data_IF_197366975719
#
_entry.id   IF_197366975719
#
_cell.length_a   1.000
_cell.length_b   1.000
_cell.length_c   1.000
_cell.angle_alpha   90.00
_cell.angle_beta   90.00
_cell.angle_gamma   90.00
#
_symmetry.space_group_name_H-M   'P 1'
#
loop_
_entity.id
_entity.type
_entity.pdbx_description
1 polymer ?
#
# COMPACT_ATOMS: atom_id res chain seq x y z
N UNK A 1 -29.04 11.89 -4.85
CA UNK A 1 -29.31 10.52 -4.22
C UNK A 1 -28.19 10.00 -5.13
N UNK A 2 -27.47 9.40 -3.69
CA UNK A 2 -26.14 8.62 -4.23
C UNK A 2 -26.65 7.33 -4.22
N UNK A 3 -26.33 6.65 -5.47
CA UNK A 3 -26.49 5.22 -5.58
C UNK A 3 -25.27 4.63 -4.83
N UNK A 4 -25.46 3.29 -4.18
CA UNK A 4 -24.41 2.64 -3.62
C UNK A 4 -23.96 1.75 -4.57
N UNK A 5 -22.68 1.76 -5.18
CA UNK A 5 -21.80 1.05 -6.38
C UNK A 5 -22.19 -0.19 -5.89
N UNK A 6 -22.82 -0.51 -4.70
CA UNK A 6 -23.16 -2.76 -4.11
C UNK A 6 -24.48 -2.68 -4.84
N UNK A 7 -25.62 -1.90 -4.99
CA UNK A 7 -26.79 -1.71 -5.53
C UNK A 7 -27.25 -2.12 -6.95
N UNK A 8 -26.02 -2.82 -7.58
CA UNK A 8 -25.92 -3.71 -9.12
C UNK A 8 -25.97 -4.99 -8.95
N UNK A 9 -27.33 -5.80 -9.14
CA UNK A 9 -27.51 -7.12 -9.07
C UNK A 9 -26.22 -8.05 -9.90
N UNK A 10 -25.68 -7.40 -10.91
CA UNK A 10 -24.62 -7.74 -11.84
C UNK A 10 -23.33 -7.75 -11.59
N UNK A 11 -23.10 -6.79 -10.10
CA UNK A 11 -21.75 -6.43 -10.35
C UNK A 11 -21.17 -7.39 -9.36
N UNK A 12 -21.28 -8.68 -9.41
CA UNK A 12 -20.83 -9.66 -8.55
C UNK A 12 -19.77 -10.48 -9.53
N UNK A 13 -20.08 -10.66 -10.96
CA UNK A 13 -19.59 -11.03 -11.78
C UNK A 13 -19.08 -10.55 -12.55
N UNK A 14 -18.55 -9.20 -12.64
CA UNK A 14 -17.44 -8.02 -13.49
C UNK A 14 -16.65 -8.35 -12.69
N UNK A 15 -15.08 -8.53 -13.69
CA UNK A 15 -13.82 -8.68 -13.09
C UNK A 15 -13.29 -7.35 -12.02
N UNK A 16 -12.71 -7.92 -10.86
CA UNK A 16 -12.27 -6.64 -10.79
C UNK A 16 -11.06 -5.58 -11.34
N UNK A 17 -11.10 -4.42 -10.85
CA UNK A 17 -10.21 -3.33 -11.62
C UNK A 17 -8.86 -3.90 -10.83
N UNK A 18 -8.97 -4.18 -9.48
CA UNK A 18 -7.51 -4.06 -8.65
C UNK A 18 -7.81 -5.32 -7.38
N UNK A 19 -6.80 -6.07 -7.55
CA UNK A 19 -6.78 -7.19 -6.89
C UNK A 19 -5.43 -7.23 -5.98
N UNK A 20 -5.29 -6.95 -4.71
CA UNK A 20 -4.26 -6.51 -3.82
C UNK A 20 -3.83 -8.46 -3.28
N UNK A 21 -2.41 -8.37 -2.98
CA UNK A 21 -2.14 -9.93 -2.23
C UNK A 21 -0.61 -9.29 -0.97
N UNK A 22 -1.10 -9.70 -0.27
CA UNK A 22 -0.47 -9.53 1.34
C UNK A 22 -0.57 -9.15 2.07
N UNK A 23 -0.12 -8.47 2.89
CA UNK A 23 -0.44 -7.78 4.46
C UNK A 23 -1.27 -7.17 4.49
N UNK A 24 -2.51 -7.70 6.09
CA UNK A 24 -3.07 -6.85 6.36
C UNK A 24 -3.11 -6.75 8.01
N UNK A 25 -3.46 -5.65 8.81
CA UNK A 25 -3.55 -6.18 9.95
C UNK A 25 -4.11 -4.71 10.82
N UNK A 26 -4.00 -4.89 12.29
CA UNK A 26 -4.30 -3.39 13.31
C UNK A 26 -3.05 -2.64 13.07
N UNK A 27 -3.10 -1.46 12.59
CA UNK A 27 -2.51 -0.41 13.33
C UNK A 27 -2.89 0.39 14.47
N UNK A 28 -2.12 0.09 15.39
CA UNK A 28 -2.21 1.35 16.61
C UNK A 28 -1.11 2.22 17.00
N UNK A 29 -2.22 3.43 16.73
CA UNK A 29 -1.11 4.95 16.18
C UNK A 29 -1.40 5.88 17.41
N UNK A 30 -0.50 6.17 18.34
CA UNK A 30 -0.27 7.25 19.31
C UNK A 30 -1.30 8.90 19.22
N UNK A 31 -2.24 8.79 19.65
CA UNK A 31 -2.89 10.09 19.99
C UNK A 31 -2.04 11.18 20.38
N UNK A 32 -0.57 10.86 20.94
CA UNK A 32 0.20 12.07 21.51
C UNK A 32 1.34 11.80 20.43
N UNK A 33 1.76 12.82 19.88
CA UNK A 33 3.07 12.83 18.59
C UNK A 33 3.92 13.58 19.59
N UNK A 34 5.21 12.86 19.31
CA UNK A 34 6.67 13.34 19.58
C UNK A 34 7.15 12.85 21.01
N UNK A 35 6.25 11.88 21.72
CA UNK A 35 6.83 11.08 22.69
C UNK A 35 7.00 9.84 22.31
N UNK A 36 7.99 9.38 22.80
CA UNK A 36 8.37 7.47 22.76
C UNK A 36 7.01 6.65 23.12
N UNK A 37 6.60 5.54 22.50
CA UNK A 37 5.70 4.58 23.34
C UNK A 37 5.67 4.21 24.34
N UNK A 38 6.63 4.14 25.25
CA UNK A 38 6.66 4.22 26.81
C UNK A 38 6.14 5.11 27.58
N UNK A 39 5.65 6.57 27.33
CA UNK A 39 4.87 7.44 27.50
C UNK A 39 3.83 7.85 27.32
N UNK A 40 3.28 6.84 25.68
CA UNK A 40 2.01 6.81 25.34
C UNK A 40 0.78 6.62 26.21
N UNK A 41 -0.07 7.48 26.26
CA UNK A 41 -0.90 6.92 27.21
C UNK A 41 -2.50 6.84 26.75
N UNK A 42 -2.81 6.87 25.13
CA UNK A 42 -3.99 7.08 24.34
C UNK A 42 -3.63 6.54 22.89
N UNK A 43 -4.31 5.77 22.51
CA UNK A 43 -3.95 5.18 21.30
C UNK A 43 -5.70 5.17 20.55
N UNK A 44 -5.61 5.35 19.04
CA UNK A 44 -6.49 5.04 17.54
C UNK A 44 -6.07 3.77 17.54
N UNK A 45 -7.38 3.17 16.67
CA UNK A 45 -6.92 1.50 16.04
C UNK A 45 -7.52 1.92 14.32
N UNK A 46 -6.42 1.55 13.63
CA UNK A 46 -7.04 1.44 12.09
C UNK A 46 -6.48 0.29 11.38
N UNK A 47 -7.00 -0.07 10.44
CA UNK A 47 -6.65 -0.98 9.44
C UNK A 47 -5.41 -0.39 8.75
N UNK A 48 -4.81 -1.59 8.87
CA UNK A 48 -2.95 -1.39 8.44
C UNK A 48 -2.75 -2.69 7.26
N UNK A 49 -1.55 -2.42 7.02
CA UNK A 49 -0.80 -3.58 5.79
C UNK A 49 -0.75 -2.65 4.34
N UNK A 50 0.58 -3.12 3.79
CA UNK A 50 0.93 -2.32 2.90
C UNK A 50 -0.23 -2.49 1.53
N UNK A 51 -0.85 -3.68 1.76
CA UNK A 51 -1.49 -4.40 0.17
C UNK A 51 -2.69 -3.83 0.87
N UNK A 52 -3.36 -3.90 1.73
CA UNK A 52 -4.30 -3.31 2.61
C UNK A 52 -4.98 -1.99 2.09
N UNK A 53 -3.79 -0.94 2.30
CA UNK A 53 -3.67 0.35 2.31
C UNK A 53 -3.97 0.64 0.81
N UNK A 54 -2.91 -0.04 0.21
CA UNK A 54 -3.70 0.51 -1.59
C UNK A 54 -4.87 -0.13 -1.97
N UNK A 55 -5.20 -1.01 -1.79
CA UNK A 55 -6.52 -2.01 -1.78
C UNK A 55 -7.45 -0.51 -1.50
N UNK A 56 -7.41 -0.13 -0.16
CA UNK A 56 -8.20 1.31 0.11
C UNK A 56 -8.24 2.21 -0.74
N UNK A 57 -6.99 2.80 -0.86
CA UNK A 57 -6.93 3.74 -1.75
C UNK A 57 -7.21 3.70 -3.08
N UNK A 58 -7.30 2.64 -3.90
CA UNK A 58 -7.61 2.40 -4.84
C UNK A 58 -9.46 2.30 -5.13
N UNK A 59 -9.68 1.74 -3.81
CA UNK A 59 -11.44 1.89 -3.91
C UNK A 59 -12.23 3.39 -3.57
N UNK A 60 -11.20 4.25 -3.12
CA UNK A 60 -11.53 5.52 -2.34
C UNK A 60 -11.77 6.25 -4.13
N UNK A 61 -10.86 5.76 -4.87
CA UNK A 61 -10.98 6.62 -5.91
C UNK A 61 -11.77 5.95 -7.10
N UNK A 62 -12.94 4.85 -6.77
CA UNK A 62 -14.02 4.19 -7.52
C UNK A 62 -13.59 3.05 -8.25
N UNK A 63 -12.48 2.60 -7.48
CA UNK A 63 -12.09 1.12 -8.38
C UNK A 63 -13.06 -0.04 -7.05
N UNK A 64 -13.05 -0.75 -8.01
CA UNK A 64 -13.70 -2.11 -7.83
C UNK A 64 -11.91 -2.97 -7.17
N UNK A 65 -12.17 -3.04 -6.11
CA UNK A 65 -10.84 -3.48 -4.85
C UNK A 65 -11.05 -4.49 -4.23
N UNK A 66 -10.39 -5.45 -4.13
CA UNK A 66 -10.08 -6.58 -3.39
C UNK A 66 -9.23 -6.88 -3.33
N UNK A 67 -8.66 -7.78 -2.30
CA UNK A 67 -7.40 -8.26 -1.17
C UNK A 67 -7.69 -9.83 -0.80
N UNK A 68 -6.26 -10.36 -1.43
CA UNK A 68 -5.81 -11.39 -1.31
C UNK A 68 -5.31 -11.69 0.53
N UNK A 69 -5.81 -12.01 1.91
CA UNK A 69 -4.89 -11.57 2.71
C UNK A 69 -5.73 -12.62 3.57
N UNK A 70 -4.42 -13.03 4.84
CA UNK A 70 -4.85 -13.74 5.99
C UNK A 70 -4.91 -13.01 7.18
N UNK A 71 -6.56 -13.19 8.27
CA UNK A 71 -6.64 -12.85 9.14
C UNK A 71 -6.83 -14.00 10.62
N UNK A 72 -6.50 -13.46 11.79
CA UNK A 72 -6.65 -14.51 12.86
C UNK A 72 -8.24 -14.53 12.89
N UNK A 73 -8.69 -15.95 13.78
CA UNK A 73 -10.13 -16.33 13.90
C UNK A 73 -10.07 -15.34 15.45
N UNK A 74 -10.07 -14.12 15.78
CA UNK A 74 -10.11 -12.90 16.58
C UNK A 74 -10.43 -11.87 16.71
N UNK A 75 -11.00 -10.40 17.66
CA UNK A 75 -11.57 -9.57 17.47
C UNK A 75 -11.05 -8.84 16.53
N UNK A 76 -9.73 -8.97 16.18
CA UNK A 76 -9.08 -7.96 15.20
C UNK A 76 -9.60 -8.59 14.18
N UNK A 77 -9.20 -10.01 13.35
CA UNK A 77 -9.76 -10.32 12.41
C UNK A 77 -10.54 -10.08 11.95
N UNK A 78 -11.90 -10.19 12.67
CA UNK A 78 -13.60 -9.48 12.54
C UNK A 78 -13.14 -7.95 12.75
N UNK A 79 -12.56 -6.98 12.93
CA UNK A 79 -12.52 -5.43 12.82
C UNK A 79 -11.61 -5.05 11.65
N UNK A 80 -10.64 -5.93 10.90
CA UNK A 80 -9.78 -5.97 9.55
C UNK A 80 -10.93 -6.21 8.84
N UNK A 81 -11.59 -7.68 8.59
CA UNK A 81 -12.71 -7.67 7.76
C UNK A 81 -13.60 -6.57 7.62
N UNK A 82 -14.70 -6.31 8.85
CA UNK A 82 -15.12 -5.13 9.06
C UNK A 82 -14.71 -3.79 8.55
N UNK A 83 -13.81 -3.56 8.93
CA UNK A 83 -12.78 -1.99 7.95
C UNK A 83 -12.75 -2.06 6.52
N UNK A 84 -12.39 -3.15 6.15
CA UNK A 84 -12.16 -3.32 4.64
C UNK A 84 -13.33 -3.47 3.91
N UNK A 85 -14.41 -3.68 4.13
CA UNK A 85 -16.05 -3.52 4.12
C UNK A 85 -16.56 -2.02 3.89
N UNK A 86 -16.27 -1.61 4.86
CA UNK A 86 -16.74 -0.38 5.26
C UNK A 86 -15.62 1.06 4.90
N UNK A 87 -14.55 0.36 4.01
CA UNK A 87 -14.01 0.97 3.42
C UNK A 87 -13.68 0.72 1.56
N UNK A 88 -14.91 -0.15 0.92
CA UNK A 88 -15.64 -0.27 0.45
C UNK A 88 -14.39 -1.39 -0.72
N UNK A 89 -13.66 -2.13 0.35
CA UNK A 89 -12.72 -3.22 -0.13
C UNK A 89 -13.35 -4.84 0.03
N UNK A 90 -13.38 -5.66 -1.27
CA UNK A 90 -13.83 -6.94 -0.80
C UNK A 90 -13.39 -7.39 -0.17
N UNK A 91 -13.40 -8.19 0.62
CA UNK A 91 -12.95 -8.79 1.62
C UNK A 91 -13.55 -10.73 1.46
N UNK A 92 -13.60 -10.81 0.21
CA UNK A 92 -14.86 -11.92 -0.18
C UNK A 92 -13.05 -13.35 0.37
N UNK A 93 -11.78 -12.83 -0.57
CA UNK A 93 -10.51 -13.21 -0.68
C UNK A 93 -9.91 -13.55 0.62
N UNK A 94 -10.32 -13.10 1.78
CA UNK A 94 -9.85 -12.75 3.16
C UNK A 94 -10.05 -14.22 4.24
N UNK A 95 -8.76 -14.93 4.13
CA UNK A 95 -9.03 -16.15 4.81
C UNK A 95 -8.88 -15.99 6.03
N UNK A 96 -9.27 -16.69 7.12
CA UNK A 96 -9.43 -17.09 8.13
C UNK A 96 -8.72 -17.96 8.88
N UNK A 97 -7.55 -17.52 9.45
CA UNK A 97 -6.75 -18.62 10.43
C UNK A 97 -6.77 -18.78 11.61
N UNK A 98 -6.67 -20.06 12.21
CA UNK A 98 -7.03 -20.30 13.61
C UNK A 98 -5.94 -20.82 14.73
N UNK A 99 -4.73 -20.50 13.79
CA UNK A 99 -3.30 -20.90 14.21
C UNK A 99 -2.96 -19.55 15.07
N UNK A 100 -2.71 -18.36 14.51
CA UNK A 100 -2.25 -17.27 14.18
C UNK A 100 -3.06 -16.17 14.59
N UNK A 101 -2.75 -15.21 15.57
CA UNK A 101 -3.38 -13.99 15.80
C UNK A 101 -3.46 -13.05 14.42
N UNK A 102 -4.46 -12.38 14.40
CA UNK A 102 -4.13 -10.75 13.84
C UNK A 102 -2.99 -10.12 14.13
N UNK A 103 -1.82 -9.80 13.41
CA UNK A 103 -1.22 -9.08 13.41
C UNK A 103 -1.64 -7.75 13.74
N UNK A 104 -0.84 -7.12 14.83
CA UNK A 104 -0.59 -5.64 15.26
C UNK A 104 0.55 -4.61 15.05
N UNK A 105 0.59 -3.56 14.78
CA UNK A 105 1.39 -2.78 13.96
C UNK A 105 1.49 -1.32 15.13
N UNK A 106 2.33 -0.95 16.28
CA UNK A 106 2.50 0.30 16.63
C UNK A 106 3.70 1.07 15.48
N UNK A 107 3.28 2.55 15.53
CA UNK A 107 4.32 3.48 15.42
C UNK A 107 4.55 4.61 16.59
N UNK A 108 5.90 4.79 16.68
CA UNK A 108 5.90 6.21 17.10
C UNK A 108 5.89 7.56 16.07
N UNK A 109 5.60 8.44 16.37
CA UNK A 109 5.21 9.91 15.51
C UNK A 109 6.11 10.89 15.84
N UNK A 110 7.24 11.64 14.93
CA UNK A 110 8.09 11.87 15.56
C UNK A 110 8.52 12.83 14.01
N UNK A 111 7.46 13.97 13.53
CA UNK A 111 7.26 15.11 12.39
C UNK A 111 8.78 15.88 12.47
N UNK A 112 9.46 15.95 11.38
CA UNK A 112 9.21 15.67 10.08
C UNK A 112 8.96 14.10 9.51
N UNK A 113 9.96 13.23 9.96
CA UNK A 113 10.34 12.39 9.06
C UNK A 113 11.08 10.90 9.80
N UNK A 114 10.49 10.46 11.11
CA UNK A 114 10.78 10.13 12.01
C UNK A 114 9.69 9.34 12.59
N UNK A 115 9.25 8.15 11.42
CA UNK A 115 8.23 7.15 11.84
C UNK A 115 8.80 5.90 12.48
N UNK A 116 8.95 5.38 13.24
CA UNK A 116 9.12 3.87 13.92
C UNK A 116 8.79 2.99 14.05
N UNK A 117 8.15 2.16 13.55
CA UNK A 117 7.44 0.84 13.46
C UNK A 117 7.71 -0.34 14.41
N UNK A 118 7.02 -0.90 15.41
CA UNK A 118 6.50 -2.02 16.03
C UNK A 118 5.77 -2.91 15.78
N UNK A 119 6.67 -4.30 14.82
CA UNK A 119 5.61 -5.44 14.27
C UNK A 119 5.22 -6.36 15.70
N UNK A 120 4.01 -6.64 15.45
CA UNK A 120 4.22 -8.06 16.53
C UNK A 120 3.29 -8.61 15.94
N UNK A 121 3.94 -9.96 15.04
CA UNK A 121 3.32 -11.08 13.97
C UNK A 121 4.34 -11.88 14.48
N UNK A 122 4.96 -12.36 15.66
CA UNK A 122 5.75 -13.02 15.84
C UNK A 122 5.15 -14.79 16.38
N UNK A 123 5.15 -15.82 16.16
CA UNK A 123 6.14 -16.42 15.12
C UNK A 123 6.30 -16.16 13.82
N UNK A 124 5.20 -15.95 13.22
CA UNK A 124 4.35 -15.58 11.71
C UNK A 124 3.43 -15.20 12.10
N UNK A 125 2.41 -14.65 10.72
CA UNK A 125 1.08 -13.91 11.23
C UNK A 125 0.34 -14.55 9.60
N UNK A 126 -0.91 -14.74 9.63
CA UNK A 126 -2.06 -14.94 8.68
C UNK A 126 -1.76 -15.07 7.43
N UNK A 127 -1.46 -13.50 7.56
CA UNK A 127 -1.17 -13.41 5.78
C UNK A 127 0.35 -13.84 5.38
N UNK A 128 0.59 -14.22 6.06
CA UNK A 128 2.33 -15.58 5.98
C UNK A 128 1.95 -17.00 5.87
N UNK A 129 0.41 -17.84 5.90
CA UNK A 129 0.17 -18.41 6.01
C UNK A 129 -0.65 -19.21 4.46
N UNK A 130 -0.98 -17.86 3.77
CA UNK A 130 -1.99 -18.37 2.70
C UNK A 130 -1.70 -19.21 1.84
N UNK A 131 -2.01 -20.51 1.30
CA UNK A 131 -1.50 -21.57 0.83
C UNK A 131 -1.95 -20.86 -1.00
N UNK A 132 -1.25 -21.97 -2.09
CA UNK A 132 -1.64 -21.30 -3.21
C UNK A 132 -3.47 -22.16 -3.31
N UNK A 133 -4.11 -23.16 -2.37
CA UNK A 133 -5.27 -23.72 -2.18
C UNK A 133 -6.03 -22.74 -1.91
N UNK A 134 -5.68 -21.99 -1.45
CA UNK A 134 -6.88 -20.84 -0.75
C UNK A 134 -6.86 -19.72 -1.21
N UNK A 135 -6.32 -19.69 -2.85
CA UNK A 135 -6.13 -18.70 -4.01
C UNK A 135 -7.24 -19.15 -5.22
N UNK A 136 -8.61 -18.23 -5.21
CA UNK A 136 -9.13 -18.24 -6.64
C UNK A 136 -8.24 -17.50 -7.92
N UNK A 137 -7.79 -18.67 -8.62
CA UNK A 137 -6.66 -18.38 -9.76
C UNK A 137 -7.58 -17.95 -10.87
N UNK A 138 -8.78 -17.81 -10.98
CA UNK A 138 -9.95 -17.43 -11.53
C UNK A 138 -9.78 -15.57 -11.69
N UNK A 139 -10.17 -15.39 -10.40
CA UNK A 139 -10.24 -13.93 -9.87
C UNK A 139 -8.69 -13.08 -10.35
N UNK A 140 -7.70 -14.46 -10.28
CA UNK A 140 -6.21 -13.40 -10.40
C UNK A 140 -6.26 -13.50 -11.35
N UNK A 141 -6.65 -14.50 -12.59
CA UNK A 141 -6.28 -14.08 -13.95
C UNK A 141 -7.25 -13.11 -14.84
N UNK A 142 -8.26 -12.85 -14.42
CA UNK A 142 -9.59 -12.00 -14.57
C UNK A 142 -9.50 -10.57 -14.41
N UNK A 143 -8.42 -10.59 -13.27
CA UNK A 143 -8.26 -8.93 -12.36
C UNK A 143 -7.76 -7.96 -13.29
N UNK A 144 -8.21 -6.85 -13.60
CA UNK A 144 -7.50 -5.89 -14.64
C UNK A 144 -6.14 -5.39 -14.24
N UNK A 145 -6.03 -5.27 -12.85
CA UNK A 145 -4.45 -5.36 -12.51
C UNK A 145 -4.29 -5.75 -11.10
N UNK A 146 -2.94 -6.61 -10.80
CA UNK A 146 -2.89 -7.54 -9.76
C UNK A 146 -1.79 -6.51 -9.19
N UNK A 147 -1.40 -6.46 -7.49
CA UNK A 147 -0.55 -5.98 -6.83
C UNK A 147 0.04 -6.83 -5.78
N UNK A 148 0.90 -7.03 -5.61
CA UNK A 148 2.35 -7.96 -5.10
C UNK A 148 3.04 -6.82 -4.19
N UNK A 149 3.10 -7.55 -2.65
CA UNK A 149 4.11 -6.94 -2.27
C UNK A 149 5.56 -7.97 -1.94
N UNK A 150 6.63 -7.14 -2.00
CA UNK A 150 8.03 -7.94 -1.73
C UNK A 150 7.64 -8.70 -0.48
N UNK A 151 7.15 -7.78 0.49
CA UNK A 151 7.05 -8.67 2.10
C UNK A 151 6.25 -10.23 2.04
N UNK A 152 5.59 -10.18 0.95
CA UNK A 152 5.02 -11.78 0.68
C UNK A 152 6.03 -12.77 0.39
N UNK A 153 7.13 -12.31 0.05
CA UNK A 153 7.89 -13.31 -0.24
C UNK A 153 9.24 -13.62 0.41
N UNK A 154 8.60 -13.39 1.85
CA UNK A 154 9.44 -13.23 2.68
C UNK A 154 9.65 -14.70 3.40
N UNK A 155 8.35 -15.60 3.50
CA UNK A 155 8.04 -16.84 4.28
C UNK A 155 7.50 -17.75 3.21
N UNK A 156 7.68 -18.68 3.86
CA UNK A 156 6.39 -19.83 3.22
C UNK A 156 5.50 -20.01 4.20
N UNK A 157 4.09 -20.42 3.87
CA UNK A 157 3.69 -20.25 2.51
C UNK A 157 3.60 -19.35 1.78
N UNK A 158 3.66 -18.43 1.88
CA UNK A 158 2.91 -17.03 1.40
C UNK A 158 4.42 -17.03 0.12
N UNK A 159 5.53 -17.06 0.09
CA UNK A 159 6.12 -17.12 -1.21
C UNK A 159 5.74 -17.72 -2.16
N UNK A 160 5.27 -19.32 -1.39
CA UNK A 160 5.18 -19.99 -3.04
C UNK A 160 3.81 -19.64 -3.57
N UNK A 161 2.67 -18.75 -2.79
CA UNK A 161 1.80 -18.46 -3.33
C UNK A 161 1.85 -17.70 -4.07
N UNK A 162 2.42 -16.51 -3.94
CA UNK A 162 2.63 -15.19 -4.60
C UNK A 162 3.85 -15.70 -5.58
N UNK A 163 4.20 -16.52 -6.04
CA UNK A 163 4.80 -17.18 -7.47
C UNK A 163 4.02 -17.80 -7.68
N UNK A 164 3.00 -18.86 -7.73
CA UNK A 164 1.86 -19.29 -7.96
C UNK A 164 1.07 -17.68 -8.73
N UNK A 165 0.60 -17.12 -7.92
CA UNK A 165 0.33 -16.12 -8.62
C UNK A 165 0.84 -15.10 -9.69
N UNK A 166 2.15 -14.91 -9.63
CA UNK A 166 2.88 -14.55 -10.78
C UNK A 166 2.52 -15.89 -12.02
N UNK A 167 2.70 -16.89 -11.87
CA UNK A 167 2.60 -17.97 -12.77
C UNK A 167 1.22 -18.03 -13.51
N UNK A 168 0.27 -17.50 -12.51
CA UNK A 168 -1.11 -17.21 -13.03
C UNK A 168 -1.37 -16.39 -14.10
N UNK A 169 -0.82 -15.18 -13.53
CA UNK A 169 -0.95 -13.95 -14.36
C UNK A 169 -0.09 -13.84 -15.30
N UNK A 170 1.06 -14.89 -16.30
CA UNK A 170 1.81 -15.09 -17.33
C UNK A 170 1.96 -13.78 -17.80
N UNK A 171 2.60 -12.57 -16.58
CA UNK A 171 3.14 -11.18 -16.98
C UNK A 171 1.77 -10.37 -17.71
N UNK A 172 0.58 -10.92 -17.43
CA UNK A 172 -0.85 -9.81 -18.20
C UNK A 172 -0.32 -8.48 -17.58
N UNK A 173 -0.72 -7.49 -18.45
CA UNK A 173 -0.92 -6.12 -18.57
C UNK A 173 -1.33 -5.82 -16.29
N UNK A 174 -0.11 -4.47 -16.19
CA UNK A 174 -0.65 -4.40 -14.74
C UNK A 174 -0.54 -5.49 -13.74
N UNK A 175 0.74 -6.20 -13.61
CA UNK A 175 1.17 -7.17 -13.10
C UNK A 175 2.47 -5.97 -11.96
N UNK A 176 1.98 -5.55 -10.60
CA UNK A 176 2.56 -4.58 -10.22
C UNK A 176 3.38 -5.31 -8.95
N UNK A 177 4.42 -5.46 -9.33
CA UNK A 177 5.71 -5.56 -7.36
C UNK A 177 6.06 -4.12 -6.79
N UNK A 178 5.24 -4.24 -5.81
CA UNK A 178 5.75 -3.46 -4.57
C UNK A 178 7.07 -3.77 -4.12
N UNK A 179 8.25 -2.95 -4.15
CA UNK A 179 9.40 -3.32 -3.48
C UNK A 179 9.29 -3.53 -2.46
N UNK A 180 8.42 -2.89 -1.45
CA UNK A 180 8.12 -2.57 0.07
C UNK A 180 9.11 -3.82 0.81
N UNK A 181 10.33 -3.27 1.05
CA UNK A 181 11.29 -3.83 1.75
C UNK A 181 11.11 -4.06 3.02
N UNK A 182 11.14 -4.61 4.31
CA UNK A 182 11.10 -4.65 5.92
C UNK A 182 12.00 -5.74 6.31
N UNK A 183 13.74 -4.72 6.56
CA UNK A 183 14.55 -5.71 6.84
C UNK A 183 14.03 -6.66 8.36
N UNK A 184 13.46 -6.33 9.08
CA UNK A 184 12.41 -7.47 10.26
C UNK A 184 11.88 -8.60 9.96
N UNK A 185 11.57 -9.08 8.29
CA UNK A 185 10.99 -9.75 8.07
C UNK A 185 11.95 -10.77 7.11
N UNK A 186 13.01 -10.42 6.68
CA UNK A 186 13.61 -11.22 6.38
C UNK A 186 14.76 -11.87 6.71
N UNK A 187 15.64 -13.04 6.35
CA UNK A 187 16.55 -13.69 7.38
C UNK A 187 18.02 -12.57 7.01
N UNK A 188 17.91 -12.03 5.77
CA UNK A 188 19.28 -10.72 5.24
C UNK A 188 18.74 -10.71 3.82
N UNK A 189 19.48 -8.76 3.89
CA UNK A 189 19.06 -8.29 2.94
C UNK A 189 19.18 -9.29 1.59
N UNK A 190 20.37 -10.30 1.70
CA UNK A 190 20.96 -11.11 -0.09
C UNK A 190 19.41 -12.45 0.28
N UNK A 191 18.91 -12.58 0.79
CA UNK A 191 17.57 -13.25 1.00
C UNK A 191 16.72 -12.79 0.07
N UNK A 192 16.56 -11.39 0.61
CA UNK A 192 15.30 -10.51 0.19
C UNK A 192 15.74 -9.88 -1.91
N UNK A 193 17.01 -10.03 -1.59
CA UNK A 193 17.26 -9.29 -2.98
C UNK A 193 16.91 -10.80 -3.83
N UNK A 194 17.70 -11.75 -3.46
CA UNK A 194 17.25 -13.59 -4.23
C UNK A 194 15.78 -13.65 -4.69
N UNK A 195 15.23 -13.60 -3.89
CA UNK A 195 13.60 -13.69 -3.90
C UNK A 195 12.95 -12.24 -4.65
N UNK A 196 13.32 -11.16 -4.69
CA UNK A 196 13.15 -10.10 -5.91
C UNK A 196 13.51 -10.21 -7.13
N UNK A 197 14.96 -10.75 -7.29
CA UNK A 197 14.97 -10.89 -8.49
C UNK A 197 14.61 -12.46 -9.30
N UNK A 198 14.00 -13.22 -8.36
CA UNK A 198 13.13 -14.06 -9.50
C UNK A 198 12.03 -13.81 -9.72
N UNK A 199 11.21 -12.74 -9.06
CA UNK A 199 10.08 -12.26 -9.65
C UNK A 199 10.21 -10.85 -10.07
N UNK A 200 10.89 -10.41 -10.41
CA UNK A 200 11.36 -9.02 -11.43
C UNK A 200 10.53 -9.74 -12.69
N UNK A 201 11.18 -10.67 -13.48
CA UNK A 201 11.36 -11.02 -15.02
C UNK A 201 9.61 -11.18 -15.33
N UNK A 202 9.04 -11.47 -14.20
CA UNK A 202 6.86 -12.05 -13.63
C UNK A 202 6.50 -11.19 -14.12
N UNK A 203 6.54 -9.93 -13.45
CA UNK A 203 5.81 -9.06 -13.38
C UNK A 203 6.30 -7.49 -14.35
N UNK A 204 5.04 -6.92 -14.59
CA UNK A 204 4.91 -5.66 -15.41
C UNK A 204 5.33 -4.34 -15.21
N UNK A 205 5.32 -4.07 -14.24
CA UNK A 205 5.38 -2.85 -13.42
C UNK A 205 6.12 -3.24 -11.90
N UNK A 206 7.22 -2.28 -11.60
CA UNK A 206 7.97 -2.10 -10.24
C UNK A 206 7.51 -0.90 -9.83
N UNK A 207 7.64 -0.69 -8.35
CA UNK A 207 7.58 0.68 -7.95
C UNK A 207 8.11 0.40 -6.36
N UNK A 208 9.44 1.12 -6.06
CA UNK A 208 9.68 1.09 -4.97
C UNK A 208 10.49 2.87 -4.28
N UNK A 209 10.92 2.92 -3.41
CA UNK A 209 12.01 3.74 -3.29
C UNK A 209 13.36 3.63 -3.01
N UNK A 210 14.21 4.64 -3.49
CA UNK A 210 15.89 4.07 -3.62
C UNK A 210 16.52 3.20 -2.66
N UNK A 211 16.06 3.03 -1.39
CA UNK A 211 16.47 2.05 -0.42
C UNK A 211 15.78 0.63 -1.36
N UNK A 212 14.18 0.55 -1.16
CA UNK A 212 14.08 -0.80 -1.79
C UNK A 212 14.88 -1.05 -2.98
N UNK A 213 15.08 -0.45 -3.97
CA UNK A 213 15.95 -0.04 -5.23
C UNK A 213 16.93 -1.18 -4.78
N UNK A 214 17.80 -0.90 -4.04
CA UNK A 214 19.32 -1.14 -3.57
C UNK A 214 19.07 -2.55 -3.49
N UNK A 215 18.20 -2.67 -2.60
CA UNK A 215 17.89 -4.51 -2.01
C UNK A 215 17.27 -4.99 -3.49
N UNK A 216 16.77 -4.77 -4.28
CA UNK A 216 15.49 -5.12 -5.40
C UNK A 216 16.68 -4.75 -6.61
N UNK A 217 17.76 -4.26 -7.07
CA UNK A 217 18.96 -4.66 -8.43
C UNK A 217 19.90 -3.69 -7.80
N UNK A 218 20.40 -3.34 -6.42
CA UNK A 218 21.84 -3.08 -6.08
C UNK A 218 22.18 -1.49 -6.53
N UNK A 219 21.14 -0.33 -6.38
CA UNK A 219 21.33 0.64 -7.33
C UNK A 219 20.59 1.66 -6.40
N UNK A 220 20.85 2.34 -6.02
CA UNK A 220 20.33 3.75 -5.05
C UNK A 220 20.32 4.88 -5.90
N UNK A 221 20.90 4.98 -6.94
CA UNK A 221 20.57 6.39 -7.89
C UNK A 221 19.22 6.12 -8.92
N UNK A 222 18.17 7.39 -8.83
CA UNK A 222 17.09 7.15 -9.01
C UNK A 222 17.16 6.15 -11.09
N UNK A 223 17.68 6.69 -11.50
CA UNK A 223 17.68 6.45 -13.19
C UNK A 223 18.62 5.21 -13.24
N UNK A 224 19.51 5.09 -12.47
CA UNK A 224 20.65 3.33 -12.31
C UNK A 224 19.19 2.83 -11.62
N UNK A 225 18.77 2.89 -11.13
CA UNK A 225 17.90 2.08 -10.36
C UNK A 225 16.95 1.28 -11.54
N UNK A 226 15.92 2.59 -12.17
CA UNK A 226 14.86 2.48 -13.22
C UNK A 226 15.83 1.57 -14.25
N UNK A 227 16.88 1.67 -14.96
CA UNK A 227 17.43 0.96 -16.16
C UNK A 227 17.64 -0.39 -15.46
N UNK A 228 18.49 -0.92 -14.22
CA UNK A 228 18.56 -1.71 -13.73
C UNK A 228 17.20 -2.85 -13.41
N UNK A 229 15.98 -1.96 -12.96
CA UNK A 229 14.60 -2.80 -13.29
C UNK A 229 14.24 -3.12 -14.45
N UNK A 230 14.20 -2.14 -15.40
CA UNK A 230 14.53 -2.22 -16.49
C UNK A 230 14.85 -3.70 -17.29
N UNK A 231 16.14 -4.05 -16.93
CA UNK A 231 17.24 -4.83 -17.26
C UNK A 231 17.05 -5.99 -16.70
N UNK A 232 15.94 -6.24 -15.73
CA UNK A 232 15.23 -7.07 -14.82
C UNK A 232 14.34 -7.59 -15.68
N UNK A 233 14.03 -7.10 -16.81
CA UNK A 233 12.39 -7.55 -17.55
C UNK A 233 11.43 -6.77 -16.97
N UNK A 234 11.17 -5.80 -15.96
CA UNK A 234 10.35 -4.79 -15.89
C UNK A 234 9.83 -3.73 -17.10
N UNK A 235 8.60 -3.34 -17.36
CA UNK A 235 8.26 -2.78 -18.61
C UNK A 235 8.36 -1.06 -18.09
N UNK A 236 7.27 -0.50 -16.86
CA UNK A 236 7.48 0.10 -16.21
C UNK A 236 8.09 0.10 -15.15
N UNK A 237 9.15 0.61 -14.53
CA UNK A 237 10.24 0.96 -13.60
C UNK A 237 9.73 2.65 -12.46
N UNK A 238 9.45 2.39 -11.11
CA UNK A 238 8.96 3.99 -10.66
C UNK A 238 9.42 3.95 -9.26
N UNK A 239 10.51 4.72 -9.54
CA UNK A 239 11.52 4.89 -8.11
C UNK A 239 10.71 6.13 -7.08
N UNK A 240 10.27 6.49 -6.08
CA UNK A 240 10.38 7.30 -5.20
C UNK A 240 11.23 7.55 -4.53
N UNK A 241 11.81 9.25 -4.17
CA UNK A 241 12.56 9.93 -4.10
C UNK A 241 11.82 11.00 -2.59
N UNK A 242 11.29 10.38 -1.76
CA UNK A 242 10.59 11.21 -0.96
C UNK A 242 10.28 12.63 -1.65
N UNK A 243 11.24 13.66 -0.41
CA UNK A 243 10.62 15.05 -0.92
C UNK A 243 11.14 15.29 -2.30
N UNK A 244 12.30 14.44 -2.56
CA UNK A 244 12.30 14.94 -4.34
C UNK A 244 11.71 14.65 -5.48
N UNK A 245 10.85 14.14 -5.30
CA UNK A 245 9.51 13.37 -6.09
C UNK A 245 9.51 11.67 -6.69
N UNK A 246 9.46 11.67 -7.91
CA UNK A 246 9.03 10.20 -7.94
C UNK A 246 9.73 10.08 -9.91
N UNK A 247 10.74 9.14 -10.31
CA UNK A 247 10.98 9.30 -11.40
C UNK A 247 10.00 7.73 -11.90
N UNK A 248 9.71 8.19 -13.25
CA UNK A 248 9.25 6.78 -13.55
C UNK A 248 9.44 6.86 -15.21
N UNK A 249 10.05 5.21 -15.45
CA UNK A 249 10.66 5.23 -16.49
C UNK A 249 10.53 3.69 -17.26
N UNK A 250 10.10 3.47 -18.63
CA UNK A 250 9.82 2.98 -20.10
C UNK A 250 11.25 2.68 -20.55
N UNK A 251 11.09 1.86 -21.40
CA UNK A 251 12.22 1.55 -22.40
C UNK A 251 12.32 2.93 -23.71
N UNK A 252 10.87 3.43 -23.53
CA UNK A 252 11.00 4.56 -24.80
C UNK A 252 10.67 6.23 -24.14
N UNK A 253 10.24 6.13 -22.96
CA UNK A 253 9.60 7.33 -21.76
C UNK A 253 10.18 7.30 -20.93
N UNK A 254 10.73 8.84 -20.27
CA UNK A 254 11.00 9.07 -19.12
C UNK A 254 10.19 10.45 -18.50
N UNK A 255 9.78 9.83 -17.32
CA UNK A 255 8.88 11.06 -16.38
C UNK A 255 9.30 11.28 -15.53
N UNK A 256 9.57 12.95 -15.07
CA UNK A 256 9.70 12.68 -13.48
C UNK A 256 8.70 14.01 -12.90
N UNK A 257 8.20 13.68 -11.86
CA UNK A 257 6.98 14.23 -11.21
C UNK A 257 8.02 14.87 -10.09
N UNK A 258 7.69 15.87 -9.78
CA UNK A 258 8.02 16.99 -8.73
C UNK A 258 7.19 16.57 -7.44
N UNK A 259 7.81 17.08 -5.99
CA UNK A 259 7.09 16.42 -5.05
C UNK A 259 6.04 18.00 -4.87
N UNK A 260 4.86 17.63 -3.90
CA UNK A 260 4.10 18.66 -3.82
C UNK A 260 4.31 19.12 -2.23
N UNK A 261 4.71 20.43 -2.16
CA UNK A 261 4.66 21.27 -0.75
C UNK A 261 3.61 20.25 0.20
N UNK A 262 3.87 19.89 1.39
CA UNK A 262 3.24 19.64 2.13
C UNK A 262 3.75 19.55 3.97
N UNK A 263 2.62 20.01 4.44
CA UNK A 263 3.74 19.94 5.88
C UNK A 263 3.16 18.12 6.19
N UNK A 264 4.59 17.57 6.58
CA UNK A 264 4.34 15.98 6.79
C UNK A 264 3.94 16.15 8.45
N UNK A 265 2.77 15.45 8.91
CA UNK A 265 2.19 14.90 10.68
C UNK A 265 3.01 13.03 10.28
N UNK A 266 2.39 12.54 9.58
CA UNK A 266 2.92 11.25 9.32
C UNK A 266 3.15 10.42 8.07
N UNK A 267 4.44 10.45 7.82
CA UNK A 267 4.92 9.55 6.41
C UNK A 267 4.21 8.08 6.00
N UNK A 268 4.15 7.45 7.31
CA UNK A 268 3.22 6.24 7.09
C UNK A 268 2.03 5.91 6.21
N UNK A 269 2.07 5.08 5.01
CA UNK A 269 0.79 5.06 3.80
C UNK A 269 0.92 5.96 2.95
N UNK A 270 1.85 6.68 2.88
CA UNK A 270 1.84 7.64 1.59
C UNK A 270 2.59 7.52 0.17
N UNK A 271 2.68 5.93 0.56
CA UNK A 271 3.54 4.96 -0.57
C UNK A 271 2.22 4.05 -1.01
N UNK A 272 1.62 3.71 0.08
CA UNK A 272 0.41 2.78 -0.22
C UNK A 272 -0.62 3.89 -1.22
N UNK A 273 -1.02 5.01 -0.97
CA UNK A 273 -1.76 5.69 -1.06
C UNK A 273 -1.36 5.99 -2.54
N UNK A 274 -0.28 6.53 -2.89
CA UNK A 274 0.72 6.65 -4.32
C UNK A 274 0.06 5.50 -5.31
N UNK A 275 0.29 4.11 -3.86
CA UNK A 275 0.00 2.81 -4.96
C UNK A 275 -1.28 2.63 -5.78
N UNK A 276 -2.04 3.44 -4.26
CA UNK A 276 -3.91 3.24 -4.89
C UNK A 276 -4.04 4.08 -6.20
N UNK A 277 -3.47 5.38 -6.05
CA UNK A 277 -3.59 6.47 -7.12
C UNK A 277 -2.70 6.17 -8.44
N UNK A 278 -1.94 5.08 -8.09
CA UNK A 278 -0.55 4.48 -9.37
C UNK A 278 -2.31 3.44 -10.55
N UNK A 279 -2.37 2.68 -9.41
CA UNK A 279 -3.48 1.84 -9.84
C UNK A 279 -4.70 2.28 -10.76
N UNK A 280 -5.01 3.38 -9.92
CA UNK A 280 -6.09 4.24 -10.82
C UNK A 280 -5.75 4.88 -11.82
N UNK A 281 -4.76 5.64 -12.06
CA UNK A 281 -4.23 6.39 -13.15
C UNK A 281 -3.68 5.18 -14.41
N UNK A 282 -3.07 4.57 -14.15
CA UNK A 282 -2.80 3.45 -15.21
C UNK A 282 -4.02 2.34 -15.72
N UNK A 283 -5.26 2.37 -15.00
CA UNK A 283 -6.64 1.74 -15.25
C UNK A 283 -7.20 2.38 -15.67
N UNK A 284 -6.90 4.05 -15.69
CA UNK A 284 -7.95 5.29 -16.49
C UNK A 284 -6.84 5.30 -18.17
N UNK A 285 -5.74 5.00 -18.37
CA UNK A 285 -5.15 5.21 -19.36
C UNK A 285 -4.48 6.53 -19.51
N UNK A 286 -3.81 6.75 -18.27
CA UNK A 286 -3.71 8.57 -18.05
C UNK A 286 -2.03 8.61 -18.85
N UNK A 287 -2.17 10.02 -19.18
CA UNK A 287 -0.37 10.03 -19.51
C UNK A 287 0.50 9.61 -18.55
N UNK A 288 1.29 9.42 -18.56
CA UNK A 288 2.62 8.93 -17.04
C UNK A 288 2.41 10.77 -16.40
N UNK A 289 2.92 11.66 -17.12
CA UNK A 289 2.59 13.05 -15.68
C UNK A 289 1.80 13.34 -15.03
N UNK A 290 0.05 12.75 -15.94
CA UNK A 290 -0.37 13.15 -14.92
C UNK A 290 -0.85 11.85 -14.01
N UNK A 291 -0.50 10.59 -14.10
CA UNK A 291 -0.69 9.68 -13.18
C UNK A 291 0.42 9.86 -11.98
N UNK A 292 1.59 10.49 -12.18
CA UNK A 292 2.41 10.65 -11.69
C UNK A 292 2.33 11.96 -10.64
N UNK A 293 1.77 12.53 -10.81
CA UNK A 293 1.59 14.03 -10.48
C UNK A 293 0.08 14.13 -9.11
N UNK A 294 -0.69 12.93 -9.90
CA UNK A 294 -2.15 12.40 -9.23
C UNK A 294 -1.60 11.60 -7.71
N UNK A 295 -0.26 10.76 -8.04
CA UNK A 295 -0.13 9.89 -7.43
C UNK A 295 0.89 10.39 -6.28
N UNK A 296 1.25 11.25 -6.46
CA UNK A 296 2.38 12.55 -5.74
C UNK A 296 1.05 13.20 -4.53
N UNK A 297 0.07 13.68 -4.94
CA UNK A 297 -0.78 14.65 -4.53
C UNK A 297 -1.46 13.36 -3.75
N UNK A 298 -1.95 12.28 -4.00
CA UNK A 298 -2.67 11.26 -3.30
C UNK A 298 -1.51 10.99 -2.09
N UNK A 299 -0.57 10.63 -2.33
CA UNK A 299 0.58 10.76 -1.43
C UNK A 299 0.90 11.91 -0.12
N UNK A 300 1.21 12.87 -0.94
CA UNK A 300 1.30 14.02 0.38
C UNK A 300 -0.07 13.90 1.15
N UNK A 301 -0.93 13.99 0.66
CA UNK A 301 -2.76 14.09 1.39
C UNK A 301 -2.13 13.17 2.95
N UNK A 302 -2.20 12.14 2.32
CA UNK A 302 -2.06 11.24 3.61
C UNK A 302 -1.18 11.54 4.34
N UNK A 303 0.51 12.03 3.90
CA UNK A 303 1.30 12.01 4.97
C UNK A 303 1.10 13.45 5.76
N UNK A 304 0.20 14.24 5.31
CA UNK A 304 -0.36 15.40 6.28
C UNK A 304 -1.33 14.82 7.02
N UNK A 305 -1.64 13.46 7.12
CA UNK A 305 -2.51 13.05 8.36
C UNK A 305 -2.32 12.00 9.22
N UNK A 306 -2.62 12.04 10.54
CA UNK A 306 -2.11 11.14 11.43
C UNK A 306 -2.61 9.41 10.93
N UNK A 307 -3.68 8.67 10.32
CA UNK A 307 -3.76 7.64 9.90
C UNK A 307 -3.51 7.08 8.79
N UNK A 308 -3.52 6.08 8.22
CA UNK A 308 -3.02 5.13 6.84
C UNK A 308 -4.71 5.08 6.21
N UNK A 309 -4.98 4.07 6.48
CA UNK A 309 -6.65 3.56 5.28
C UNK A 309 -7.77 4.81 5.64
N UNK A 310 -8.28 5.07 6.68
CA UNK A 310 -8.96 5.88 6.66
C UNK A 310 -8.58 7.16 6.34
N UNK A 311 -7.04 7.88 6.18
CA UNK A 311 -6.71 8.91 5.62
C UNK A 311 -6.65 8.98 4.83
N UNK A 312 -6.92 7.82 3.46
CA UNK A 312 -6.62 7.69 1.88
C UNK A 312 -7.63 8.89 1.21
N UNK A 313 -7.05 9.72 0.51
CA UNK A 313 -7.74 11.02 -0.19
C UNK A 313 -8.88 10.04 -1.37
N UNK A 314 -9.85 11.20 -1.23
CA UNK A 314 -11.09 11.07 -2.50
C UNK A 314 -10.28 12.28 -3.76
N UNK A 315 -10.98 11.51 -4.75
CA UNK A 315 -10.60 12.50 -6.38
C UNK A 315 -10.76 13.76 -6.02
N UNK A 316 -11.65 14.19 -5.33
CA UNK A 316 -12.06 15.71 -5.04
C UNK A 316 -11.11 16.08 -4.27
N UNK A 317 -10.36 15.53 -2.92
CA UNK A 317 -9.34 16.31 -2.09
C UNK A 317 -7.95 15.63 -2.99
N UNK A 318 -7.35 15.10 -4.08
CA UNK A 318 -6.48 15.44 -4.65
C UNK A 318 -6.68 16.29 -5.85
N UNK A 319 -7.45 16.52 -6.45
CA UNK A 319 -7.90 17.52 -7.00
C UNK A 319 -8.18 19.13 -6.74
N UNK A 320 -8.19 19.37 -5.53
CA UNK A 320 -8.10 20.59 -4.61
C UNK A 320 -6.68 20.32 -4.09
N UNK A 321 -5.95 19.47 -3.76
CA UNK A 321 -4.71 19.57 -3.60
C UNK A 321 -3.56 20.00 -4.85
N UNK A 322 -4.24 19.87 -6.23
CA UNK A 322 -3.73 20.05 -7.41
C UNK A 322 -3.71 21.00 -8.00
N UNK A 323 -5.18 21.94 -7.31
CA UNK A 323 -5.29 23.06 -7.59
C UNK A 323 -5.07 24.17 -6.73
N UNK A 324 -3.67 23.90 -6.03
CA UNK A 324 -3.38 24.75 -4.55
C UNK A 324 -4.11 24.83 -3.70
N UNK A 325 -5.26 24.38 -3.67
CA UNK A 325 -6.15 24.19 -2.16
C UNK A 325 -5.68 23.50 -1.11
N UNK A 326 -6.25 23.43 -0.15
CA UNK A 326 -6.48 22.56 1.38
C UNK A 326 -7.19 21.21 1.13
N UNK A 327 -6.15 20.73 1.06
CA UNK A 327 -7.49 19.37 1.10
C UNK A 327 -8.02 19.00 2.29
N UNK A 328 -7.13 19.17 3.69
CA UNK A 328 -7.70 18.99 4.70
C UNK A 328 -8.73 20.00 5.26
N UNK A 329 -8.87 21.16 4.64
CA UNK A 329 -10.00 22.21 5.31
C UNK A 329 -11.12 21.50 6.12
N UNK A 330 -11.56 20.79 5.39
CA UNK A 330 -12.89 20.17 5.98
C UNK A 330 -12.93 19.32 7.49
N UNK A 331 -11.03 18.86 7.81
CA UNK A 331 -10.95 18.21 9.08
C UNK A 331 -10.36 19.40 9.85
N UNK A 332 -10.60 20.61 9.72
CA UNK A 332 -10.11 21.17 10.75
C UNK A 332 -10.68 21.58 12.11
N UNK A 333 -12.00 21.24 12.59
CA UNK A 333 -12.85 21.16 13.25
C UNK A 333 -12.84 19.79 13.90
N UNK A 334 -11.84 18.50 13.22
CA UNK A 334 -11.92 17.39 13.83
C UNK A 334 -10.23 17.54 14.69
N UNK A 335 -9.37 17.94 14.32
CA UNK A 335 -8.12 18.18 14.37
C UNK A 335 -7.82 18.72 15.53
N UNK A 336 -8.85 19.77 15.80
CA UNK A 336 -8.63 20.56 16.93
C UNK A 336 -8.96 19.87 17.76
N UNK A 337 -9.86 18.99 17.75
CA UNK A 337 -10.28 18.13 19.38
C UNK A 337 -9.04 17.45 19.97
N UNK A 338 -8.32 16.75 19.02
CA UNK A 338 -7.14 15.73 19.80
C UNK A 338 -5.80 16.69 19.64
N UNK A 339 -5.88 17.21 19.35
CA UNK A 339 -4.27 18.52 19.56
C UNK A 339 -4.40 19.49 20.80
N UNK A 340 -5.22 20.13 21.01
CA UNK A 340 -5.39 20.88 22.46
C UNK A 340 -5.58 20.41 23.79
N UNK A 341 -4.82 18.96 23.94
CA UNK A 341 -4.89 18.32 25.56
C UNK A 341 -3.25 18.31 26.04
N UNK A 342 -2.15 18.74 24.84
CA UNK A 342 -0.76 18.69 24.84
C UNK A 342 -0.12 19.91 25.58
N UNK A 343 -0.76 20.82 25.02
CA UNK A 343 -0.56 22.57 25.62
C UNK A 343 -0.61 22.92 27.15
N UNK A 344 -1.35 22.20 27.66
CA UNK A 344 -1.89 22.66 28.62
C UNK A 344 -1.16 21.80 30.05
N UNK A 345 -0.03 21.45 30.14
CA UNK A 345 0.70 21.07 31.70
C UNK A 345 2.28 21.42 31.96
#
# INVERSE_FOLDING_TARGET
MSSDPHDRPDAENEPLDVLTFGRSGVDIYPLQVGVGLEEVQTFGKYLGGTTANVAVAAARLGRRAAIITGVGDDPFGRYVRKALRDLNVDDRYVVTNTEYATPVTFCEIFPPDNFPLWFYRKPTAPDMQIKPSDIDFDAVRATRLMWLSVTGLSEEPSRESHFAVLEARQRKQFTVLDLDYRPMFWDSPAHATEQVQRALPQVTVAVGNREECEVAVGETEPEKAADALLAAGVELAIVKQGPKGVLAKTRTERVVSPPLPIRPLNGLGAGDSFGGSLCHGLLADWPMQKVLQHANAAGAIVASRLECSTAMPTEAEIETLLAGGDPNAHLADSLAVHFETVSAR
#
